data_IF_725508416770
#
_entry.id   IF_725508416770
#
_cell.length_a   1.000
_cell.length_b   1.000
_cell.length_c   1.000
_cell.angle_alpha   90.00
_cell.angle_beta   90.00
_cell.angle_gamma   90.00
#
_symmetry.space_group_name_H-M   'P 1'
#
loop_
_entity.id
_entity.type
_entity.pdbx_description
1 polymer ?
#
# COMPACT_ATOMS: atom_id res chain seq x y z
N UNK A 1 -4.21 10.77 -18.90
CA UNK A 1 -5.27 11.02 -19.26
C UNK A 1 -6.50 11.27 -18.71
N UNK A 2 -7.42 12.49 -19.14
CA UNK A 2 -8.34 12.49 -18.68
C UNK A 2 -9.70 11.85 -18.32
N UNK A 3 -9.79 11.83 -17.31
CA UNK A 3 -10.67 10.47 -16.91
C UNK A 3 -12.48 10.80 -16.78
N UNK A 4 -12.66 12.63 -16.75
CA UNK A 4 -13.86 12.69 -17.53
C UNK A 4 -14.78 12.54 -18.48
N UNK A 5 -13.89 12.22 -19.38
CA UNK A 5 -14.13 11.75 -20.85
C UNK A 5 -14.54 10.08 -20.98
N UNK A 6 -14.80 9.68 -19.88
CA UNK A 6 -15.12 7.88 -19.70
C UNK A 6 -16.74 8.29 -19.51
N UNK A 7 -17.06 9.24 -18.88
CA UNK A 7 -18.56 9.21 -18.73
C UNK A 7 -19.63 9.68 -19.99
N UNK A 8 -18.78 9.78 -21.29
CA UNK A 8 -18.85 10.18 -22.56
C UNK A 8 -19.08 8.92 -23.36
N UNK A 9 -18.54 8.04 -23.09
CA UNK A 9 -18.45 6.39 -23.57
C UNK A 9 -19.80 5.85 -24.08
N UNK A 10 -20.06 5.93 -24.96
CA UNK A 10 -21.27 5.24 -25.56
C UNK A 10 -21.31 3.89 -26.14
N UNK A 11 -19.98 3.08 -26.19
CA UNK A 11 -20.05 2.25 -27.03
C UNK A 11 -18.39 1.71 -26.62
N UNK A 12 -18.49 1.13 -25.48
CA UNK A 12 -17.54 0.22 -25.47
C UNK A 12 -16.89 -0.96 -26.27
N UNK A 13 -15.53 -1.64 -26.14
CA UNK A 13 -14.46 -1.07 -25.61
C UNK A 13 -13.60 0.59 -26.65
N UNK A 14 -13.26 1.48 -25.75
CA UNK A 14 -12.61 2.51 -26.71
C UNK A 14 -11.16 2.43 -26.59
N UNK A 15 -10.38 3.06 -27.35
CA UNK A 15 -9.26 3.44 -27.15
C UNK A 15 -8.92 5.10 -26.58
N UNK A 16 -7.92 4.78 -25.39
CA UNK A 16 -8.47 6.32 -25.01
C UNK A 16 -6.43 6.76 -25.41
N UNK A 17 -6.21 7.78 -25.71
CA UNK A 17 -4.98 8.39 -26.02
C UNK A 17 -4.58 8.78 -24.95
N UNK A 18 -3.20 8.78 -24.67
CA UNK A 18 -2.64 9.69 -23.06
C UNK A 18 -2.55 10.83 -24.03
N UNK A 19 -2.98 11.81 -22.78
CA UNK A 19 -2.45 13.15 -22.97
C UNK A 19 -1.11 13.58 -22.53
N UNK A 20 -0.45 12.81 -21.60
CA UNK A 20 0.93 13.03 -21.76
C UNK A 20 1.29 11.41 -21.08
N UNK A 21 3.02 11.41 -21.51
CA UNK A 21 3.81 10.12 -21.15
C UNK A 21 4.94 10.76 -20.84
N UNK A 22 4.95 10.19 -19.02
CA UNK A 22 6.50 10.25 -18.66
C UNK A 22 7.07 8.94 -18.73
N UNK A 23 8.62 9.38 -19.68
CA UNK A 23 8.89 8.26 -20.03
C UNK A 23 10.73 7.88 -19.17
N UNK A 24 10.65 8.48 -17.77
CA UNK A 24 12.06 8.49 -17.44
C UNK A 24 12.42 6.89 -16.06
N UNK A 25 11.10 5.90 -16.35
CA UNK A 25 11.29 4.55 -16.11
C UNK A 25 10.66 3.81 -17.31
N UNK A 26 11.29 2.73 -17.35
CA UNK A 26 10.74 1.38 -18.48
C UNK A 26 9.25 0.36 -18.05
N UNK A 27 9.70 0.11 -16.74
CA UNK A 27 8.74 -0.44 -15.43
C UNK A 27 8.59 0.41 -14.12
N UNK A 28 7.21 0.26 -13.95
CA UNK A 28 7.70 0.32 -12.44
C UNK A 28 5.96 -0.64 -11.71
N UNK A 29 6.52 -1.09 -10.61
CA UNK A 29 5.37 -2.17 -9.95
C UNK A 29 4.34 -1.71 -8.98
N UNK A 30 4.50 -0.28 -8.72
CA UNK A 30 3.27 1.04 -8.25
C UNK A 30 3.63 1.96 -8.32
N UNK A 31 2.32 2.65 -8.49
CA UNK A 31 2.23 4.15 -8.34
C UNK A 31 1.92 4.57 -7.50
N UNK A 32 2.32 5.35 -6.09
CA UNK A 32 1.73 5.88 -5.01
C UNK A 32 1.60 7.69 -5.57
N UNK A 33 0.01 8.19 -5.04
CA UNK A 33 0.45 10.03 -5.42
C UNK A 33 -0.33 10.35 -4.23
N UNK A 34 0.08 11.57 -3.39
CA UNK A 34 -0.21 12.44 -2.59
C UNK A 34 -0.82 13.81 -3.07
N UNK A 35 -1.96 13.84 -3.17
CA UNK A 35 -3.01 14.51 -4.14
C UNK A 35 -2.57 16.20 -2.91
N UNK A 36 -2.19 15.91 -1.82
CA UNK A 36 -2.00 17.55 -1.12
C UNK A 36 -0.72 18.32 -1.66
N UNK A 37 0.49 17.32 -1.81
CA UNK A 37 1.53 17.98 -2.53
C UNK A 37 1.62 17.85 -4.00
N UNK A 38 1.00 17.36 -4.58
CA UNK A 38 0.75 17.34 -6.24
C UNK A 38 2.27 16.64 -6.43
N UNK A 39 2.03 14.91 -5.94
CA UNK A 39 3.64 14.74 -5.77
C UNK A 39 3.14 13.26 -6.27
N UNK A 40 3.47 12.43 -7.29
CA UNK A 40 3.69 11.14 -7.30
C UNK A 40 4.90 10.52 -7.20
N UNK A 41 5.10 9.16 -6.73
CA UNK A 41 6.00 8.45 -6.54
C UNK A 41 5.98 6.39 -6.86
N UNK A 42 6.87 6.32 -8.07
CA UNK A 42 7.29 5.50 -8.96
C UNK A 42 8.05 4.50 -7.90
N UNK A 43 7.42 3.32 -8.05
CA UNK A 43 7.96 2.32 -6.64
C UNK A 43 7.96 1.02 -7.85
N UNK A 44 9.45 0.39 -7.09
CA UNK A 44 9.53 -0.98 -7.93
C UNK A 44 10.09 -0.68 -9.20
N UNK A 45 10.39 0.42 -9.65
CA UNK A 45 11.21 0.78 -10.92
C UNK A 45 12.86 0.32 -11.32
N UNK A 46 12.61 0.08 -12.96
CA UNK A 46 14.45 -0.40 -12.97
C UNK A 46 14.69 1.18 -13.05
N UNK A 47 14.82 2.16 -12.04
CA UNK A 47 15.19 3.05 -11.59
C UNK A 47 15.99 3.49 -10.02
N UNK A 48 16.89 3.50 -10.00
CA UNK A 48 17.00 4.27 -8.10
C UNK A 48 16.70 2.83 -7.51
N UNK A 49 17.91 1.78 -7.91
CA UNK A 49 17.81 0.64 -6.89
C UNK A 49 16.01 0.12 -6.90
N UNK A 50 15.12 0.55 -7.50
CA UNK A 50 13.56 0.30 -7.29
C UNK A 50 13.31 1.01 -5.88
N UNK A 51 13.85 2.12 -5.48
CA UNK A 51 12.92 2.79 -4.62
C UNK A 51 12.11 3.92 -5.12
N UNK A 52 12.28 4.89 -4.37
CA UNK A 52 11.19 5.71 -4.74
C UNK A 52 11.71 6.65 -5.97
N UNK A 53 10.89 6.67 -6.92
CA UNK A 53 11.30 7.84 -7.54
C UNK A 53 9.75 8.76 -7.94
N UNK A 54 10.66 10.10 -7.26
CA UNK A 54 9.89 11.08 -6.45
C UNK A 54 9.59 12.35 -8.30
N UNK A 55 7.95 12.56 -8.66
CA UNK A 55 7.53 13.60 -9.39
C UNK A 55 7.10 14.49 -9.05
N UNK A 56 6.92 15.87 -9.71
CA UNK A 56 5.95 16.69 -9.46
C UNK A 56 5.13 16.50 -10.60
N UNK A 57 3.41 16.41 -10.43
CA UNK A 57 2.42 16.36 -11.25
C UNK A 57 1.04 17.17 -10.94
N UNK A 58 2.14 18.74 -10.67
CA UNK A 58 1.03 19.88 -10.31
C UNK A 58 0.59 19.77 -11.92
N UNK A 59 1.47 20.05 -12.59
CA UNK A 59 1.07 20.33 -14.22
C UNK A 59 0.58 18.74 -14.94
N UNK A 60 0.03 17.64 -14.75
CA UNK A 60 -0.22 16.16 -14.94
C UNK A 60 0.03 15.98 -16.82
N UNK A 61 0.15 17.22 -17.33
CA UNK A 61 0.54 17.22 -18.77
C UNK A 61 2.15 17.23 -18.97
N UNK A 62 2.68 17.53 -18.00
CA UNK A 62 4.46 17.99 -17.99
C UNK A 62 4.98 17.14 -16.66
N UNK A 63 4.57 15.87 -16.22
CA UNK A 63 5.54 15.10 -15.05
C UNK A 63 6.85 15.62 -15.38
N UNK A 64 7.34 16.24 -14.09
CA UNK A 64 9.03 16.16 -13.81
C UNK A 64 9.37 15.83 -12.59
N UNK A 65 10.44 14.92 -12.98
CA UNK A 65 11.35 14.24 -11.74
C UNK A 65 12.16 15.20 -10.97
N UNK A 66 11.64 15.17 -9.64
CA UNK A 66 12.36 16.02 -8.52
C UNK A 66 13.11 15.13 -7.20
N UNK A 67 13.18 13.89 -7.40
CA UNK A 67 13.65 13.57 -6.58
C UNK A 67 14.07 11.77 -6.43
N UNK A 68 14.76 11.42 -5.70
CA UNK A 68 14.58 9.99 -5.34
C UNK A 68 14.79 9.58 -4.27
N UNK A 69 14.87 8.34 -3.77
CA UNK A 69 15.15 7.62 -2.59
C UNK A 69 15.64 5.91 -2.41
N UNK A 70 16.90 5.74 -2.42
CA UNK A 70 17.26 4.35 -2.67
C UNK A 70 18.08 3.76 -1.61
N UNK A 71 18.07 4.34 -0.76
CA UNK A 71 18.99 3.99 0.75
C UNK A 71 18.64 2.56 1.47
N UNK A 72 16.97 1.38 0.76
CA UNK A 72 16.73 0.49 1.31
C UNK A 72 16.51 -0.26 0.13
N UNK A 73 17.00 0.25 -0.82
CA UNK A 73 16.87 -0.84 -1.84
C UNK A 73 15.66 -0.55 -2.38
N UNK A 74 15.08 -2.01 -2.57
CA UNK A 74 13.47 -2.12 -3.78
C UNK A 74 12.44 -1.38 -2.76
N UNK A 75 11.55 -1.05 -2.77
CA UNK A 75 10.60 -0.59 -2.36
C UNK A 75 9.23 -1.27 -3.49
N UNK A 76 8.92 -2.20 -2.95
CA UNK A 76 7.70 -3.04 -3.35
C UNK A 76 6.23 -1.98 -3.49
N UNK A 77 6.10 -1.69 -2.64
CA UNK A 77 4.76 -0.73 -1.79
C UNK A 77 4.78 -0.05 -1.16
N UNK A 78 4.12 1.28 -1.19
CA UNK A 78 4.51 2.50 -0.65
C UNK A 78 2.70 3.31 0.05
N UNK A 79 3.08 3.86 0.69
CA UNK A 79 1.94 5.05 1.35
C UNK A 79 2.57 6.12 1.54
N UNK A 80 2.60 7.21 0.96
CA UNK A 80 3.10 8.34 1.25
C UNK A 80 1.72 9.45 1.66
N UNK A 81 2.13 10.29 2.41
CA UNK A 81 1.27 10.94 3.35
C UNK A 81 1.88 12.16 3.98
N UNK A 82 0.74 13.23 4.13
CA UNK A 82 1.06 14.29 4.74
C UNK A 82 1.00 14.08 6.18
N UNK A 83 2.03 13.91 7.25
CA UNK A 83 2.11 13.31 8.34
C UNK A 83 1.59 14.09 9.17
N UNK A 84 -0.03 13.36 10.06
CA UNK A 84 -0.68 13.96 11.33
C UNK A 84 -0.46 13.44 12.50
N UNK A 85 0.34 12.80 12.39
CA UNK A 85 0.72 11.84 13.79
C UNK A 85 0.97 12.09 14.60
N UNK A 86 1.32 11.40 15.77
CA UNK A 86 1.70 11.61 17.24
C UNK A 86 3.41 12.15 17.50
N UNK A 87 3.90 11.91 16.01
CA UNK A 87 5.67 12.21 16.30
C UNK A 87 5.41 13.65 15.87
N UNK A 88 5.53 14.15 16.97
CA UNK A 88 5.60 15.92 16.85
C UNK A 88 7.12 16.36 15.97
N UNK A 89 8.20 15.47 16.09
CA UNK A 89 9.31 15.82 14.84
C UNK A 89 8.84 15.84 13.56
N UNK A 90 7.99 15.16 12.96
CA UNK A 90 7.42 15.08 11.65
C UNK A 90 6.13 15.68 11.41
N UNK A 91 5.29 15.95 12.20
CA UNK A 91 3.57 16.59 12.08
C UNK A 91 4.12 17.68 11.11
N UNK A 92 3.26 17.39 9.85
CA UNK A 92 3.13 18.56 8.47
C UNK A 92 4.09 18.12 7.59
N UNK A 93 5.21 17.21 7.70
CA UNK A 93 6.56 16.54 6.86
C UNK A 93 5.21 15.48 6.04
N UNK A 94 6.13 15.29 4.42
CA UNK A 94 5.78 14.19 3.72
C UNK A 94 6.93 12.99 3.88
N UNK A 95 5.84 12.05 4.63
CA UNK A 95 6.27 10.94 4.83
C UNK A 95 6.32 9.78 4.14
N UNK A 96 7.29 9.01 3.76
CA UNK A 96 6.37 7.74 3.24
C UNK A 96 6.80 6.37 4.34
N UNK A 97 5.95 5.59 3.67
CA UNK A 97 5.95 4.19 4.37
C UNK A 97 5.69 3.37 3.71
N UNK A 98 7.47 2.84 3.50
CA UNK A 98 7.87 1.90 2.19
C UNK A 98 7.45 0.67 2.55
N UNK A 99 7.13 -0.65 1.92
CA UNK A 99 7.11 -1.99 1.88
C UNK A 99 8.54 -2.70 1.02
N UNK A 100 9.50 -2.81 1.96
CA UNK A 100 10.78 -2.67 0.95
C UNK A 100 11.26 -4.13 1.13
N UNK A 101 10.30 -5.65 0.60
CA UNK A 101 10.77 -6.92 0.85
C UNK A 101 10.77 -7.67 1.98
N UNK A 102 11.36 -7.03 3.05
CA UNK A 102 12.23 -7.63 4.45
C UNK A 102 12.08 -6.22 5.15
N UNK A 103 11.35 -5.32 5.07
CA UNK A 103 11.48 -3.89 5.92
C UNK A 103 10.57 -2.80 6.09
N UNK A 104 9.97 -2.75 7.12
CA UNK A 104 9.10 -1.51 6.72
C UNK A 104 9.85 -0.37 6.87
N UNK A 105 10.38 0.25 5.97
CA UNK A 105 10.94 1.55 5.71
C UNK A 105 10.39 2.92 5.63
N UNK A 106 10.86 3.98 7.27
CA UNK A 106 10.06 4.97 6.85
C UNK A 106 10.88 6.30 6.27
N UNK A 107 10.66 6.90 5.20
CA UNK A 107 11.53 8.32 4.76
C UNK A 107 10.78 9.69 4.57
N UNK A 108 11.56 10.62 5.50
CA UNK A 108 10.89 11.94 5.22
C UNK A 108 11.65 12.31 3.99
N UNK A 109 10.26 12.55 2.80
CA UNK A 109 10.38 13.21 1.61
C UNK A 109 9.85 14.78 1.41
N UNK A 110 9.93 15.19 2.45
CA UNK A 110 9.27 16.37 2.42
C UNK A 110 10.19 17.63 1.87
N UNK A 111 11.68 17.41 1.74
CA UNK A 111 12.68 17.75 0.00
C UNK A 111 12.84 16.66 -0.55
N UNK A 112 12.21 16.41 -1.78
CA UNK A 112 12.64 15.48 -2.91
C UNK A 112 13.81 15.64 -3.09
N UNK A 113 14.77 16.84 -2.94
CA UNK A 113 16.33 16.90 -3.38
C UNK A 113 17.09 16.29 -2.50
N UNK A 114 16.58 15.91 -1.09
CA UNK A 114 17.49 14.97 0.41
C UNK A 114 16.12 14.52 0.83
N UNK A 115 15.96 13.62 0.21
CA UNK A 115 15.42 12.85 1.19
C UNK A 115 15.73 11.81 2.37
N UNK A 116 15.29 11.68 3.64
CA UNK A 116 16.32 11.50 4.46
C UNK A 116 15.72 9.64 5.03
N UNK A 117 16.30 8.91 5.12
CA UNK A 117 15.62 7.45 6.00
C UNK A 117 15.70 8.00 7.54
N UNK A 118 14.23 7.32 7.77
CA UNK A 118 14.05 7.71 9.23
C UNK A 118 14.32 6.87 9.59
N UNK A 119 13.83 5.36 9.71
CA UNK A 119 13.76 4.09 10.02
C UNK A 119 13.64 3.02 8.81
N UNK A 120 14.43 1.80 9.07
CA UNK A 120 14.18 0.99 8.48
C UNK A 120 14.15 -0.81 9.66
N UNK A 121 13.03 -1.24 9.52
CA UNK A 121 12.74 -2.17 10.72
C UNK A 121 12.07 -3.69 10.17
N UNK A 122 12.93 -4.24 10.30
CA UNK A 122 12.72 -5.73 10.00
C UNK A 122 11.68 -6.32 10.77
N UNK A 123 10.98 -7.56 10.59
CA UNK A 123 10.40 -8.74 11.52
C UNK A 123 11.16 -9.91 11.39
N UNK A 124 11.08 -10.93 12.40
CA UNK A 124 11.15 -12.45 12.14
C UNK A 124 10.61 -13.14 11.70
N UNK A 125 10.95 -13.84 10.18
CA UNK A 125 10.12 -14.31 9.08
C UNK A 125 10.04 -13.61 8.34
N UNK A 126 10.74 -12.63 7.92
CA UNK A 126 10.26 -12.01 6.71
C UNK A 126 10.62 -12.57 5.44
N UNK A 127 9.79 -13.07 4.14
CA UNK A 127 9.77 -13.49 3.45
C UNK A 127 9.80 -12.11 1.75
N UNK A 128 8.55 -11.43 2.08
CA UNK A 128 8.29 -10.52 1.52
C UNK A 128 7.39 -9.46 2.06
N UNK A 129 8.13 -8.30 2.76
CA UNK A 129 6.95 -7.25 3.01
C UNK A 129 6.50 -6.03 1.95
N UNK A 130 5.57 -6.49 1.66
CA UNK A 130 4.08 -6.56 0.62
C UNK A 130 3.39 -5.12 0.27
N UNK A 131 2.88 -4.60 1.16
CA UNK A 131 1.77 -3.66 1.00
C UNK A 131 1.52 -3.43 2.61
N UNK A 132 1.40 -1.92 3.04
CA UNK A 132 0.65 -1.32 4.24
C UNK A 132 -0.08 0.05 4.05
N UNK A 133 -1.10 0.36 5.28
CA UNK A 133 -1.70 1.25 5.68
C UNK A 133 -1.63 1.86 6.87
N UNK A 134 -1.66 3.13 6.83
CA UNK A 134 -2.03 3.67 8.43
C UNK A 134 -3.38 3.72 9.09
N UNK A 135 -3.40 3.70 9.89
CA UNK A 135 -4.62 4.36 10.71
C UNK A 135 -4.93 5.29 10.27
N UNK A 136 -6.17 6.05 10.64
CA UNK A 136 -6.64 7.46 9.49
C UNK A 136 -5.45 8.59 11.00
N UNK A 137 -5.35 8.03 11.89
CA UNK A 137 -4.48 9.37 12.83
C UNK A 137 -2.72 8.82 12.64
N UNK A 138 -2.64 8.27 12.22
CA UNK A 138 -1.16 8.24 11.29
C UNK A 138 -0.53 7.15 12.55
N UNK A 139 -1.26 6.81 13.82
CA UNK A 139 -0.53 6.22 14.75
C UNK A 139 -0.01 4.69 14.98
N UNK A 140 -0.47 4.06 13.64
CA UNK A 140 -0.74 2.36 13.88
C UNK A 140 -0.40 2.55 12.04
N UNK A 141 0.79 1.45 11.94
CA UNK A 141 0.84 1.35 10.21
C UNK A 141 0.42 -0.48 10.23
N UNK A 142 -0.60 -1.01 9.70
CA UNK A 142 -0.75 -2.69 9.29
C UNK A 142 0.00 -2.82 8.04
N UNK A 143 1.08 -4.34 8.23
CA UNK A 143 1.20 -4.54 7.06
C UNK A 143 1.11 -5.88 6.63
N UNK A 144 1.40 -6.36 5.25
CA UNK A 144 1.52 -7.75 5.03
C UNK A 144 3.04 -8.68 4.77
N UNK A 145 2.96 -9.71 4.52
CA UNK A 145 3.84 -10.38 3.92
C UNK A 145 3.66 -11.61 2.65
N UNK A 146 3.39 -10.94 1.80
CA UNK A 146 3.15 -11.84 0.59
C UNK A 146 3.27 -13.33 0.10
N UNK A 147 4.92 -13.80 1.25
CA UNK A 147 4.69 -14.64 1.16
C UNK A 147 5.37 -16.01 1.60
N UNK A 148 4.89 -15.74 2.86
CA UNK A 148 5.08 -16.26 3.94
C UNK A 148 4.22 -17.59 3.75
N UNK A 149 3.10 -16.98 3.42
CA UNK A 149 1.73 -18.59 3.24
C UNK A 149 2.40 -20.02 2.77
N UNK A 150 3.00 -19.11 1.45
CA UNK A 150 3.53 -20.12 0.60
C UNK A 150 5.02 -20.69 0.64
N UNK A 151 6.00 -20.26 1.95
CA UNK A 151 7.20 -20.17 2.30
C UNK A 151 7.12 -21.69 3.37
N UNK A 152 6.28 -20.75 4.56
CA UNK A 152 6.59 -21.66 6.13
C UNK A 152 5.24 -22.25 6.02
N UNK A 153 4.08 -22.08 5.47
CA UNK A 153 3.09 -22.99 5.53
C UNK A 153 2.02 -22.33 6.74
N UNK A 154 2.16 -20.54 7.12
CA UNK A 154 1.32 -20.05 8.29
C UNK A 154 -0.70 -19.69 7.50
N UNK A 155 -0.75 -19.14 8.46
CA UNK A 155 -1.99 -18.78 7.37
C UNK A 155 -1.89 -17.08 7.38
N UNK A 156 -2.69 -16.69 6.52
CA UNK A 156 -2.76 -15.40 6.30
C UNK A 156 -2.68 -14.13 7.56
N UNK A 157 -1.22 -13.30 7.55
CA UNK A 157 -1.26 -12.95 8.76
C UNK A 157 -0.99 -11.19 8.42
N UNK A 158 -1.77 -10.42 9.20
CA UNK A 158 -1.29 -8.93 9.39
C UNK A 158 -0.53 -8.75 10.29
N UNK A 159 0.66 -7.31 10.25
CA UNK A 159 1.44 -7.29 11.29
C UNK A 159 1.14 -6.30 11.88
N UNK A 160 0.98 -5.79 12.74
CA UNK A 160 0.33 -4.21 13.48
C UNK A 160 1.64 -3.53 14.17
N UNK A 161 2.35 -2.33 13.48
CA UNK A 161 3.24 -1.85 14.03
C UNK A 161 2.59 -0.36 14.87
N UNK A 162 3.03 0.08 16.18
CA UNK A 162 3.40 1.24 16.63
C UNK A 162 3.62 2.17 16.06
N UNK A 163 3.40 3.30 15.25
CA UNK A 163 4.25 4.11 14.75
C UNK A 163 4.76 5.61 15.11
N UNK A 164 4.16 5.36 16.25
CA UNK A 164 4.02 6.48 17.27
C UNK A 164 5.22 7.58 17.30
N UNK A 165 6.56 6.54 17.45
CA UNK A 165 7.91 7.25 17.20
C UNK A 165 8.20 6.77 16.05
N UNK A 166 8.66 7.47 15.03
CA UNK A 166 8.83 7.12 13.51
C UNK A 166 10.37 6.44 13.33
N UNK A 167 11.41 7.04 14.51
CA UNK A 167 12.68 6.74 13.94
C UNK A 167 12.92 5.21 14.96
N UNK A 168 11.69 4.83 15.79
CA UNK A 168 11.69 3.10 16.43
C UNK A 168 10.46 2.89 16.47
N UNK A 169 9.70 2.81 14.72
CA UNK A 169 8.83 1.52 14.70
C UNK A 169 8.59 0.42 15.84
N UNK A 170 7.43 -0.24 16.41
CA UNK A 170 7.50 -1.21 16.97
C UNK A 170 6.12 -1.82 16.90
N UNK A 171 6.70 -3.27 16.36
CA UNK A 171 5.78 -4.44 16.25
C UNK A 171 5.34 -4.91 17.19
N UNK A 172 3.52 -4.51 17.27
CA UNK A 172 2.88 -5.41 19.09
C UNK A 172 2.27 -5.79 18.80
N UNK A 173 1.46 -6.42 17.73
CA UNK A 173 1.24 -7.90 17.44
C UNK A 173 0.66 -8.08 16.16
N UNK A 174 -0.05 -9.31 16.13
CA UNK A 174 0.18 -9.77 14.62
C UNK A 174 -1.57 -10.41 14.97
N UNK A 175 -2.35 -10.00 13.57
CA UNK A 175 -3.29 -10.89 13.43
C UNK A 175 -3.55 -12.09 12.40
N UNK A 176 -3.69 -13.16 12.96
CA UNK A 176 -3.81 -14.59 12.42
C UNK A 176 -5.08 -14.82 11.91
N UNK A 177 -5.15 -14.83 10.45
CA UNK A 177 -6.92 -15.62 9.84
C UNK A 177 -6.75 -17.03 9.98
N UNK A 178 -8.00 -17.46 9.76
CA UNK A 178 -8.44 -18.93 9.72
C UNK A 178 -8.09 -19.60 8.49
N UNK A 179 -8.04 -18.33 7.30
CA UNK A 179 -7.84 -19.36 6.17
C UNK A 179 -6.55 -19.07 6.16
N UNK A 180 -5.51 -19.61 4.95
CA UNK A 180 -4.02 -19.89 4.67
C UNK A 180 -3.82 -19.13 3.01
N UNK A 181 -4.99 -18.48 2.44
CA UNK A 181 -4.53 -17.68 1.20
C UNK A 181 -3.55 -16.68 1.70
N UNK A 182 -3.28 -16.50 0.55
CA UNK A 182 -2.09 -15.37 0.67
C UNK A 182 -3.04 -14.21 0.59
N UNK A 183 -2.20 -13.27 1.57
CA UNK A 183 -2.68 -11.48 1.47
C UNK A 183 -1.94 -10.87 0.27
N UNK A 184 -2.72 -9.50 -0.08
CA UNK A 184 -2.40 -8.90 -1.21
C UNK A 184 -2.29 -7.36 -0.48
N UNK A 185 -3.17 -6.50 -1.02
CA UNK A 185 -3.81 -5.20 -0.48
C UNK A 185 -4.65 -4.93 0.14
N UNK A 186 -4.15 -4.34 1.05
CA UNK A 186 -4.86 -3.59 2.18
C UNK A 186 -5.14 -1.87 2.11
N UNK A 187 -6.20 -2.03 2.38
CA UNK A 187 -6.15 -0.24 3.39
C UNK A 187 -7.41 0.25 4.20
N UNK A 188 -7.27 1.09 4.85
CA UNK A 188 -7.99 0.98 6.57
C UNK A 188 -8.76 2.54 5.84
N UNK A 189 -9.55 2.38 5.90
CA UNK A 189 -10.63 3.36 6.11
C UNK A 189 -11.73 3.57 7.88
N UNK A 190 -11.64 4.80 8.10
CA UNK A 190 -12.48 4.85 9.61
C UNK A 190 -11.70 3.91 10.61
N UNK A 191 -12.24 3.02 11.36
CA UNK A 191 -12.26 1.93 12.16
C UNK A 191 -12.03 0.25 11.37
N UNK A 192 -11.86 0.44 10.25
CA UNK A 192 -11.87 -0.66 9.52
C UNK A 192 -10.39 -0.80 8.36
N UNK A 193 -10.13 -2.17 8.31
CA UNK A 193 -8.90 -2.53 7.08
C UNK A 193 -9.92 -3.44 6.27
N UNK A 194 -9.33 -3.24 4.70
CA UNK A 194 -9.97 -4.19 3.98
C UNK A 194 -9.36 -4.44 2.95
N UNK A 195 -8.89 -5.55 3.36
CA UNK A 195 -7.58 -6.72 2.87
C UNK A 195 -8.75 -7.46 1.38
N UNK A 196 -7.72 -7.82 0.67
CA UNK A 196 -8.12 -8.79 -1.04
C UNK A 196 -7.02 -9.74 -0.75
N UNK A 197 -7.22 -10.64 -0.24
CA UNK A 197 -6.84 -12.01 0.14
C UNK A 197 -6.72 -13.18 -0.70
N UNK A 198 -6.24 -12.59 -2.02
CA UNK A 198 -6.34 -13.56 -3.07
C UNK A 198 -7.75 -14.47 -3.58
N UNK A 199 -7.41 -15.78 -2.86
CA UNK A 199 -8.66 -16.86 -3.06
C UNK A 199 -9.47 -16.60 -1.79
N UNK A 200 -9.04 -16.05 -0.70
CA UNK A 200 -9.94 -16.14 0.32
C UNK A 200 -11.17 -14.19 0.13
N UNK A 201 -10.73 -14.08 -1.46
CA UNK A 201 -11.44 -12.61 -1.32
C UNK A 201 -11.21 -11.25 -0.24
N UNK A 202 -12.33 -10.47 -0.19
CA UNK A 202 -12.47 -9.78 0.11
C UNK A 202 -12.49 -9.95 2.02
N UNK A 203 -11.46 -9.53 2.72
CA UNK A 203 -11.51 -9.74 4.46
C UNK A 203 -11.75 -8.13 5.26
N UNK A 204 -12.68 -8.41 6.08
CA UNK A 204 -13.11 -6.95 6.58
C UNK A 204 -12.54 -6.88 8.09
N UNK A 205 -11.49 -6.26 8.43
CA UNK A 205 -11.24 -6.41 10.14
C UNK A 205 -11.27 -4.89 10.90
N UNK A 206 -11.90 -4.89 12.53
CA UNK A 206 -11.91 -3.97 12.83
C UNK A 206 -10.58 -3.39 13.63
N UNK A 207 -10.06 -2.61 13.82
CA UNK A 207 -9.23 -1.73 14.71
C UNK A 207 -9.68 -1.02 15.74
N UNK A 208 -10.81 -1.66 16.47
CA UNK A 208 -11.13 -1.41 17.54
C UNK A 208 -10.15 -1.65 19.10
N UNK A 209 -9.27 -2.81 18.91
CA UNK A 209 -8.60 -3.20 19.79
C UNK A 209 -7.19 -3.04 19.55
N UNK A 210 -6.35 -2.33 18.51
CA UNK A 210 -5.52 -2.21 17.95
C UNK A 210 -4.48 -1.73 18.70
N UNK A 211 -4.68 -0.75 19.83
CA UNK A 211 -4.07 -0.25 21.02
C UNK A 211 -3.21 -1.60 21.77
N UNK A 212 -3.84 -2.74 21.80
CA UNK A 212 -3.50 -3.93 22.12
C UNK A 212 -2.81 -4.69 21.28
N UNK A 213 -2.57 -4.38 20.36
CA UNK A 213 -1.64 -5.33 19.43
C UNK A 213 -2.88 -6.40 18.40
N UNK A 214 -4.29 -6.18 18.07
CA UNK A 214 -5.44 -6.76 18.25
C UNK A 214 -6.69 -6.29 16.82
N UNK A 215 -6.45 -7.25 16.03
CA UNK A 215 -7.99 -6.99 15.31
C UNK A 215 -8.52 -7.88 14.86
N UNK A 216 -9.83 -7.85 14.52
CA UNK A 216 -10.83 -8.80 14.83
C UNK A 216 -11.72 -8.58 13.05
N UNK A 217 -11.40 -9.77 12.85
CA UNK A 217 -12.49 -10.28 11.50
C UNK A 217 -14.36 -10.01 11.67
N UNK A 218 -14.68 -9.12 10.91
CA UNK A 218 -16.40 -8.28 11.28
C UNK A 218 -16.59 -8.63 10.02
N UNK A 219 -16.08 -8.97 8.70
CA UNK A 219 -16.92 -9.10 7.48
C UNK A 219 -15.76 -9.57 6.34
N UNK A 220 -16.53 -10.73 5.73
CA UNK A 220 -15.91 -11.17 4.28
C UNK A 220 -16.84 -11.55 3.15
N UNK A 221 -16.07 -11.75 2.18
CA UNK A 221 -16.67 -11.95 0.55
C UNK A 221 -15.32 -13.14 0.27
N UNK A 222 -16.06 -14.13 0.40
CA UNK A 222 -15.13 -15.34 -0.14
C UNK A 222 -15.38 -15.05 -1.55
N UNK A 223 -14.59 -15.28 -2.73
CA UNK A 223 -14.45 -15.29 -4.23
C UNK A 223 -14.82 -17.06 -4.70
N UNK A 224 -13.47 -17.69 -3.79
CA UNK A 224 -13.36 -19.09 -4.24
C UNK A 224 -13.30 -20.07 -3.39
N UNK A 225 -15.17 -20.21 -2.59
CA UNK A 225 -15.29 -20.53 -1.64
C UNK A 225 -14.89 -22.38 -1.86
N UNK A 226 -14.27 -22.67 -2.30
CA UNK A 226 -13.61 -24.28 -3.15
C UNK A 226 -12.10 -24.83 -2.26
N UNK A 227 -11.63 -23.68 -2.00
CA UNK A 227 -10.29 -23.67 -1.89
C UNK A 227 -9.80 -22.40 -1.30
N UNK A 228 -8.67 -22.29 -0.11
CA UNK A 228 -7.84 -21.35 0.42
C UNK A 228 -6.30 -21.33 0.34
N UNK A 229 -6.51 -22.34 -1.07
CA UNK A 229 -4.94 -22.80 -1.06
C UNK A 229 -3.99 -21.20 -1.45
N UNK A 230 -2.75 -21.20 -0.87
CA UNK A 230 -2.20 -20.14 -0.83
C UNK A 230 -1.48 -20.18 -2.68
N UNK A 231 -2.28 -19.42 -3.09
CA UNK A 231 -2.08 -19.13 -4.89
C UNK A 231 -2.61 -18.15 -4.77
N UNK A 232 -1.74 -17.41 -5.93
CA UNK A 232 -2.00 -16.29 -6.93
C UNK A 232 -3.15 -16.22 -7.78
N UNK A 233 -4.13 -16.52 -7.59
CA UNK A 233 -5.53 -16.09 -8.25
C UNK A 233 -6.77 -15.48 -7.16
N UNK A 234 -7.67 -15.15 -7.79
CA UNK A 234 -8.59 -14.22 -7.11
C UNK A 234 -8.34 -12.67 -6.72
N UNK A 235 -8.61 -12.34 -5.75
CA UNK A 235 -9.10 -10.89 -5.57
C UNK A 235 -7.31 -9.79 -5.68
N UNK A 236 -7.34 -9.25 -6.36
CA UNK A 236 -6.21 -8.36 -6.53
C UNK A 236 -6.37 -7.47 -5.18
N UNK A 237 -6.73 -6.32 -5.42
CA UNK A 237 -7.00 -5.01 -4.89
C UNK A 237 -8.73 -4.69 -4.66
N UNK A 238 -8.58 -3.70 -3.73
CA UNK A 238 -10.17 -3.11 -3.39
C UNK A 238 -10.09 -1.54 -3.22
N UNK A 239 -11.24 -1.10 -3.50
CA UNK A 239 -10.95 0.27 -3.51
C UNK A 239 -12.31 0.90 -1.81
N UNK A 240 -12.18 0.73 -0.90
CA UNK A 240 -13.28 1.36 0.17
C UNK A 240 -13.73 2.60 0.09
N UNK A 241 -12.68 3.69 -0.66
CA UNK A 241 -13.03 5.22 -0.37
C UNK A 241 -14.07 6.02 -1.08
N UNK A 242 -15.15 5.14 -1.98
CA UNK A 242 -16.09 5.81 -2.54
C UNK A 242 -17.61 6.36 -1.50
N UNK A 243 -18.10 7.72 -1.82
CA UNK A 243 -18.56 8.50 -0.75
C UNK A 243 -20.18 7.40 -0.73
N UNK A 244 -20.45 6.35 -1.45
CA UNK A 244 -21.41 5.96 -1.52
C UNK A 244 -21.70 4.34 -0.54
N UNK A 245 -20.34 4.40 0.05
CA UNK A 245 -20.01 3.19 0.83
C UNK A 245 -19.86 1.54 0.01
N UNK A 246 -19.78 1.74 -1.30
CA UNK A 246 -19.50 0.75 -2.30
C UNK A 246 -17.97 0.77 -2.32
N UNK A 247 -17.90 -0.94 -2.20
CA UNK A 247 -16.57 -1.13 -1.94
C UNK A 247 -16.08 -1.43 -3.30
N UNK A 248 -15.45 -1.92 -4.15
CA UNK A 248 -15.13 -2.03 -5.10
C UNK A 248 -13.94 -3.30 -5.27
N UNK A 249 -14.16 -4.41 -5.96
CA UNK A 249 -12.86 -5.36 -5.88
C UNK A 249 -12.47 -5.54 -6.79
N UNK A 250 -11.41 -6.12 -7.00
CA UNK A 250 -10.92 -6.40 -8.69
C UNK A 250 -10.62 -7.79 -8.55
N UNK A 251 -10.69 -8.12 -9.19
CA UNK A 251 -10.38 -9.58 -9.50
C UNK A 251 -9.57 -10.15 -10.56
N UNK A 252 -8.35 -10.96 -10.48
CA UNK A 252 -7.42 -11.41 -11.49
C UNK A 252 -7.98 -12.23 -13.30
N UNK A 253 -9.30 -12.65 -12.62
CA UNK A 253 -9.84 -13.84 -13.83
C UNK A 253 -10.91 -12.98 -14.00
N UNK A 254 -11.90 -12.54 -13.20
CA UNK A 254 -13.58 -12.44 -13.52
C UNK A 254 -13.68 -10.46 -13.42
N UNK A 255 -12.56 -9.39 -13.45
CA UNK A 255 -12.39 -8.30 -13.41
C UNK A 255 -13.09 -7.45 -12.35
#
# INVERSE_FOLDING_TARGET
VDLTQLSAITNPPQTITADALYTGWGNAHNIVINESTGRAYGVGTNTFDGGLHILDINDPLNPQLIGEFSGDGYTHDAQVVSYVGPDANFSGKEIAFCCNENTVTIVDVTDPLDPALISATGYDNSFYTHQGWLTEDHRYFISNDELDEQSIGVSTTSFIWDVTNLSAPELIGTYVSEVSAIDHNMYVKDTLVYQSNYRAGLRVLSTSDIESGQLEEVAFFDVDPASDAPQFSGTWSNYPYFASGIIAVSHMEEG
#
